data_IF_068475103297
#
_entry.id   IF_068475103297
#
_cell.length_a   1.000
_cell.length_b   1.000
_cell.length_c   1.000
_cell.angle_alpha   90.00
_cell.angle_beta   90.00
_cell.angle_gamma   90.00
#
_symmetry.space_group_name_H-M   'P 1'
#
loop_
_entity.id
_entity.type
_entity.pdbx_description
1 polymer ?
#
# COMPACT_ATOMS: atom_id res chain seq x y z
N UNK A 1 -11.18 52.18 -39.23
CA UNK A 1 -12.44 51.78 -38.31
C UNK A 1 -11.74 50.88 -37.36
N UNK A 2 -11.13 50.75 -36.54
CA UNK A 2 -10.17 49.94 -35.47
C UNK A 2 -10.34 48.84 -35.04
N UNK A 3 -9.80 47.61 -35.29
CA UNK A 3 -10.01 46.39 -34.66
C UNK A 3 -9.32 45.82 -33.53
N UNK A 4 -10.32 45.82 -32.14
CA UNK A 4 -9.80 46.39 -31.07
C UNK A 4 -9.17 44.75 -30.28
N UNK A 5 -8.10 44.85 -30.11
CA UNK A 5 -7.80 43.37 -29.30
C UNK A 5 -8.32 43.05 -28.11
N UNK A 6 -8.48 42.26 -27.53
CA UNK A 6 -8.84 41.62 -26.64
C UNK A 6 -7.59 41.53 -25.18
N UNK A 7 -7.79 43.32 -24.63
CA UNK A 7 -6.92 42.65 -23.48
C UNK A 7 -6.68 41.93 -22.71
N UNK A 8 -5.66 41.27 -22.79
CA UNK A 8 -4.97 40.18 -21.44
C UNK A 8 -5.19 40.44 -20.23
N UNK A 9 -6.11 40.08 -19.60
CA UNK A 9 -6.12 40.76 -18.18
C UNK A 9 -5.57 40.03 -17.09
N UNK A 10 -4.13 40.04 -16.34
CA UNK A 10 -3.65 39.24 -15.32
C UNK A 10 -4.05 39.86 -14.35
N UNK A 11 -4.80 39.02 -13.22
CA UNK A 11 -5.36 39.04 -12.08
C UNK A 11 -3.90 38.47 -10.86
N UNK A 12 -3.42 39.48 -10.18
CA UNK A 12 -1.86 39.01 -9.21
C UNK A 12 -2.83 39.06 -7.98
N UNK A 13 -3.26 37.95 -6.99
CA UNK A 13 -3.49 38.14 -5.65
C UNK A 13 -2.08 38.30 -4.79
N UNK A 14 -2.82 39.72 -3.91
CA UNK A 14 -1.60 39.31 -3.11
C UNK A 14 -2.30 38.44 -1.56
N UNK A 15 -1.57 38.22 -0.96
CA UNK A 15 -1.88 37.45 0.11
C UNK A 15 -0.78 38.19 1.34
N UNK A 16 -0.98 38.80 1.89
CA UNK A 16 0.06 40.14 3.30
C UNK A 16 0.10 38.96 4.22
N UNK A 17 1.30 38.82 4.34
CA UNK A 17 2.21 37.82 5.93
C UNK A 17 1.24 38.84 7.20
N UNK A 18 0.39 38.91 7.63
CA UNK A 18 0.04 38.90 9.71
C UNK A 18 1.08 38.28 9.71
N UNK A 19 2.48 38.75 10.10
CA UNK A 19 3.33 38.74 11.35
C UNK A 19 4.27 39.25 10.74
N UNK A 20 5.03 40.22 11.61
CA UNK A 20 6.01 40.80 11.76
C UNK A 20 7.08 39.81 12.63
N UNK A 21 7.76 38.87 12.15
CA UNK A 21 9.14 38.33 12.68
C UNK A 21 9.12 37.41 12.78
N UNK A 22 10.06 36.66 11.39
CA UNK A 22 10.46 35.62 11.24
C UNK A 22 11.21 35.72 9.81
N UNK A 23 13.13 35.39 9.90
CA UNK A 23 13.42 35.35 8.72
C UNK A 23 12.68 34.32 7.37
N UNK A 24 12.66 35.01 6.31
CA UNK A 24 12.04 34.81 5.32
C UNK A 24 12.36 33.43 4.52
N UNK A 25 11.30 32.90 4.12
CA UNK A 25 11.90 32.03 2.77
C UNK A 25 11.60 32.52 1.27
N UNK A 26 11.68 32.38 0.11
CA UNK A 26 11.35 33.52 -1.06
C UNK A 26 9.93 32.79 -1.32
N UNK A 27 8.96 34.12 -1.58
CA UNK A 27 7.97 34.10 -1.64
C UNK A 27 7.65 33.03 -3.17
N UNK A 28 6.60 32.45 -2.72
CA UNK A 28 5.97 31.60 -3.95
C UNK A 28 4.98 32.41 -4.28
N UNK A 29 5.09 32.62 -5.79
CA UNK A 29 4.17 33.50 -6.54
C UNK A 29 3.69 32.59 -7.93
N UNK A 30 1.90 32.87 -7.52
CA UNK A 30 0.86 32.04 -8.22
C UNK A 30 1.22 33.15 -9.65
N UNK A 31 1.63 32.80 -10.84
CA UNK A 31 1.42 33.52 -12.26
C UNK A 31 0.10 32.90 -12.58
N UNK A 32 -0.97 33.22 -12.87
CA UNK A 32 -1.77 32.69 -14.27
C UNK A 32 -2.06 32.98 -15.38
N UNK A 33 -1.71 32.52 -16.76
CA UNK A 33 -1.48 33.82 -17.65
C UNK A 33 -2.53 32.98 -18.69
N UNK A 34 -3.40 33.64 -19.07
CA UNK A 34 -3.80 33.56 -20.61
C UNK A 34 -4.96 32.66 -20.31
N UNK A 35 -6.33 32.09 -19.89
CA UNK A 35 -7.38 31.46 -19.88
C UNK A 35 -8.92 32.43 -19.67
N UNK A 36 -9.69 32.13 -20.57
CA UNK A 36 -11.27 32.33 -20.83
C UNK A 36 -11.47 32.58 -19.56
N UNK A 37 -11.68 34.48 -19.51
CA UNK A 37 -12.46 34.22 -18.05
C UNK A 37 -12.96 34.09 -17.05
N UNK A 38 -13.56 33.23 -17.14
CA UNK A 38 -14.35 32.43 -16.07
C UNK A 38 -13.88 31.01 -15.62
N UNK A 39 -13.01 30.33 -16.66
CA UNK A 39 -12.11 29.03 -16.04
C UNK A 39 -11.10 29.49 -15.40
N UNK A 40 -10.36 30.95 -15.31
CA UNK A 40 -8.97 31.62 -14.80
C UNK A 40 -9.88 32.18 -13.06
N UNK A 41 -10.65 31.90 -13.36
CA UNK A 41 -11.56 32.69 -12.04
C UNK A 41 -11.81 31.47 -11.07
N UNK A 42 -12.33 30.69 -11.80
CA UNK A 42 -12.68 28.96 -10.95
C UNK A 42 -11.50 28.14 -10.12
N UNK A 43 -10.36 28.32 -11.00
CA UNK A 43 -8.77 27.68 -10.53
C UNK A 43 -8.57 28.72 -9.52
N UNK A 44 -8.67 30.11 -9.69
CA UNK A 44 -8.29 31.23 -8.61
C UNK A 44 -9.03 30.94 -7.40
N UNK A 45 -10.63 30.66 -7.50
CA UNK A 45 -11.21 30.51 -6.33
C UNK A 45 -10.65 29.10 -5.61
N UNK A 46 -10.92 28.27 -6.86
CA UNK A 46 -10.33 26.61 -6.50
C UNK A 46 -9.06 26.73 -5.48
N UNK A 47 -7.89 27.57 -6.17
CA UNK A 47 -6.52 27.60 -5.56
C UNK A 47 -6.45 28.01 -4.23
N UNK A 48 -7.36 29.41 -4.28
CA UNK A 48 -7.73 30.00 -2.44
C UNK A 48 -8.34 29.62 -1.70
N UNK A 49 -9.14 28.61 -2.25
CA UNK A 49 -10.24 28.22 -1.37
C UNK A 49 -9.27 26.64 -0.50
N UNK A 50 -8.64 25.88 -1.24
CA UNK A 50 -7.56 24.99 -0.69
C UNK A 50 -6.71 25.92 0.34
N UNK A 51 -5.86 26.63 -0.22
CA UNK A 51 -4.86 27.36 0.61
C UNK A 51 -5.81 28.09 2.27
N UNK A 52 -6.63 28.40 2.02
CA UNK A 52 -7.66 29.04 3.31
C UNK A 52 -8.08 27.66 4.07
N UNK A 53 -8.89 26.38 3.19
CA UNK A 53 -9.08 25.35 4.12
C UNK A 53 -7.76 24.71 4.39
N UNK A 54 -6.57 24.54 4.00
CA UNK A 54 -5.39 24.52 4.51
C UNK A 54 -4.68 25.11 5.75
N UNK A 55 -5.24 26.30 5.97
CA UNK A 55 -4.70 27.12 6.72
C UNK A 55 -5.58 26.87 8.38
N UNK A 56 -6.94 26.71 7.47
CA UNK A 56 -8.25 26.32 8.81
C UNK A 56 -8.04 25.52 9.22
N UNK A 57 -7.78 23.97 8.41
CA UNK A 57 -7.47 22.78 8.95
C UNK A 57 -6.17 23.14 9.83
N UNK A 58 -4.93 23.68 9.97
CA UNK A 58 -4.15 23.67 10.43
C UNK A 58 -3.90 24.41 11.49
N UNK A 59 -5.10 25.17 12.03
CA UNK A 59 -5.33 26.11 12.74
C UNK A 59 -6.51 25.42 13.84
N UNK A 60 -7.47 24.71 13.04
CA UNK A 60 -7.64 23.98 13.60
C UNK A 60 -7.40 22.46 14.47
N UNK A 61 -5.73 22.01 13.94
CA UNK A 61 -5.04 20.63 13.96
C UNK A 61 -4.42 20.98 15.44
N UNK A 62 -4.08 22.92 15.38
CA UNK A 62 -3.30 23.32 16.46
C UNK A 62 -4.11 23.48 17.61
N UNK A 63 -5.47 23.69 17.56
CA UNK A 63 -6.45 23.77 18.61
C UNK A 63 -6.92 22.93 18.82
N UNK A 64 -6.19 21.49 18.46
CA UNK A 64 -6.71 19.79 19.02
C UNK A 64 -8.16 19.52 18.65
N UNK A 65 -8.60 20.21 17.27
CA UNK A 65 -10.09 19.91 17.01
C UNK A 65 -9.65 19.27 15.57
N UNK A 66 -11.01 18.59 14.91
CA UNK A 66 -11.13 17.83 13.88
C UNK A 66 -10.61 15.78 14.00
N UNK A 67 -11.44 15.37 13.45
CA UNK A 67 -11.64 13.92 13.32
C UNK A 67 -10.16 13.23 13.42
N UNK A 68 -8.86 13.44 13.04
CA UNK A 68 -7.91 13.02 13.00
C UNK A 68 -6.98 13.39 14.39
N UNK A 69 -7.08 14.61 14.83
CA UNK A 69 -6.56 14.82 16.04
C UNK A 69 -7.21 13.99 17.31
N UNK A 70 -8.74 14.04 17.47
CA UNK A 70 -9.08 12.89 18.44
C UNK A 70 -9.06 11.57 18.22
N UNK A 71 -8.70 10.81 17.19
CA UNK A 71 -8.28 9.81 16.94
C UNK A 71 -7.18 9.44 17.22
N UNK A 72 -6.04 10.78 17.13
CA UNK A 72 -4.90 10.09 17.84
C UNK A 72 -4.63 10.31 19.30
N UNK A 73 -5.92 10.86 19.92
CA UNK A 73 -5.96 11.01 21.17
C UNK A 73 -6.24 9.83 22.10
N UNK A 74 -7.26 9.25 20.97
CA UNK A 74 -7.78 7.96 21.57
C UNK A 74 -6.57 6.76 20.98
N UNK A 75 -5.94 6.79 20.38
CA UNK A 75 -4.95 5.73 19.82
C UNK A 75 -3.88 6.37 20.94
N UNK A 76 -3.38 6.88 21.73
CA UNK A 76 -2.62 7.49 22.35
C UNK A 76 -2.93 7.15 23.51
N UNK A 77 -4.07 6.91 24.18
CA UNK A 77 -4.34 6.41 25.52
C UNK A 77 -4.15 4.93 25.06
N UNK A 78 -3.76 4.09 23.89
CA UNK A 78 -3.40 2.99 24.33
C UNK A 78 -1.76 2.98 23.83
N UNK A 79 -1.50 2.77 24.99
CA UNK A 79 -0.13 2.02 25.13
C UNK A 79 0.54 1.13 23.97
N UNK A 80 1.58 0.82 24.06
CA UNK A 80 2.06 -0.05 23.44
C UNK A 80 2.58 -1.20 24.09
N UNK A 81 2.89 -2.61 23.34
CA UNK A 81 3.64 -3.92 24.14
C UNK A 81 2.02 -4.57 25.10
N UNK A 82 2.88 -4.79 26.39
CA UNK A 82 1.72 -5.51 27.27
C UNK A 82 0.61 -4.66 27.88
N UNK A 83 1.02 -3.42 28.02
CA UNK A 83 0.27 -2.37 28.67
C UNK A 83 -1.46 -2.34 27.48
N UNK A 84 -1.38 -2.21 26.66
CA UNK A 84 -2.13 -2.39 25.22
C UNK A 84 -2.84 -3.84 25.57
N UNK A 85 -2.34 -4.75 25.98
CA UNK A 85 -3.43 -6.05 26.16
C UNK A 85 -4.41 -5.80 27.51
N UNK A 86 -3.44 -4.96 28.67
CA UNK A 86 -4.16 -4.75 29.80
C UNK A 86 -5.47 -3.63 29.80
N UNK A 87 -5.03 -2.81 29.08
CA UNK A 87 -5.87 -1.40 29.05
C UNK A 87 -6.88 -2.13 28.12
N UNK A 88 -7.25 -2.89 27.21
CA UNK A 88 -8.07 -3.40 26.13
C UNK A 88 -8.86 -4.45 26.94
N UNK A 89 -8.53 -5.12 28.14
CA UNK A 89 -8.98 -6.23 28.91
C UNK A 89 -9.76 -5.43 30.12
N UNK A 90 -9.14 -4.19 30.39
CA UNK A 90 -9.83 -3.45 31.21
C UNK A 90 -11.17 -2.70 30.77
N UNK A 91 -10.91 -2.14 29.59
CA UNK A 91 -12.46 -1.82 28.95
C UNK A 91 -13.94 -2.55 28.82
N UNK A 92 -13.81 -3.45 29.04
CA UNK A 92 -14.62 -4.72 29.37
C UNK A 92 -15.56 -4.34 30.31
N UNK A 93 -15.13 -4.28 31.68
CA UNK A 93 -15.00 -3.66 32.79
C UNK A 93 -15.61 -2.09 32.94
N UNK A 94 -14.89 -1.20 32.40
CA UNK A 94 -15.26 0.58 32.80
C UNK A 94 -14.51 0.73 31.44
N UNK A 95 -15.24 2.02 31.20
CA UNK A 95 -15.07 2.88 30.26
C UNK A 95 -14.13 4.27 30.64
N UNK A 96 -13.30 4.25 30.41
CA UNK A 96 -12.26 5.60 30.82
C UNK A 96 -12.98 6.76 30.68
N UNK A 97 -13.44 7.66 31.56
CA UNK A 97 -14.55 8.96 30.88
C UNK A 97 -13.77 9.71 30.06
N UNK A 98 -12.15 9.87 29.63
CA UNK A 98 -11.62 10.44 29.02
C UNK A 98 -12.08 10.00 27.72
N UNK A 99 -11.97 8.39 27.69
CA UNK A 99 -11.67 7.53 26.67
C UNK A 99 -13.37 8.00 25.43
N UNK A 100 -14.47 7.68 26.48
CA UNK A 100 -15.69 8.15 25.90
C UNK A 100 -15.93 8.95 25.24
N UNK A 101 -15.60 10.32 26.10
CA UNK A 101 -15.32 12.23 25.74
C UNK A 101 -14.65 12.08 24.27
N UNK A 102 -13.99 11.73 24.39
CA UNK A 102 -12.98 11.38 23.26
C UNK A 102 -13.54 10.76 21.80
N UNK A 103 -13.96 9.26 22.13
CA UNK A 103 -14.77 8.67 21.12
C UNK A 103 -16.16 9.50 20.87
N UNK A 104 -16.99 9.99 22.22
CA UNK A 104 -17.91 10.52 21.66
C UNK A 104 -17.57 11.56 20.89
N UNK A 105 -16.41 12.66 21.03
CA UNK A 105 -16.07 13.28 19.95
C UNK A 105 -16.15 13.07 18.82
N UNK A 106 -15.83 12.17 18.42
CA UNK A 106 -15.06 11.76 17.31
C UNK A 106 -16.47 11.12 16.45
N UNK A 107 -17.31 10.53 17.32
CA UNK A 107 -18.55 10.30 16.07
C UNK A 107 -19.75 11.35 16.06
N UNK A 108 -19.79 12.10 16.91
CA UNK A 108 -20.43 13.82 16.65
C UNK A 108 -19.27 14.72 15.24
N UNK A 109 -18.72 14.20 14.68
CA UNK A 109 -17.88 14.09 13.35
C UNK A 109 -18.35 13.52 12.20
N UNK A 110 -19.03 12.70 12.57
CA UNK A 110 -19.96 11.50 11.54
C UNK A 110 -21.17 11.97 11.09
N UNK A 111 -21.72 13.09 12.08
CA UNK A 111 -23.20 13.22 11.87
C UNK A 111 -23.17 14.14 10.24
N UNK A 112 -24.64 14.70 10.24
CA UNK A 112 -24.86 15.62 8.78
C UNK A 112 -24.40 16.96 9.11
N UNK A 113 -24.33 17.21 10.83
CA UNK A 113 -23.77 18.83 10.82
C UNK A 113 -22.49 19.20 10.41
N UNK A 114 -21.77 17.87 10.19
CA UNK A 114 -19.93 18.72 9.26
C UNK A 114 -19.74 18.38 7.99
N UNK A 115 -19.55 19.02 7.82
CA UNK A 115 -18.90 18.69 6.25
C UNK A 115 -18.73 17.52 5.47
N UNK A 116 -19.01 17.01 4.72
CA UNK A 116 -18.65 15.68 3.94
C UNK A 116 -17.51 15.47 3.73
N UNK A 117 -16.13 16.17 3.79
CA UNK A 117 -14.95 15.76 3.91
C UNK A 117 -14.64 15.54 5.50
N UNK A 118 -15.17 16.67 6.62
CA UNK A 118 -14.77 15.69 7.44
C UNK A 118 -15.40 14.67 8.39
N UNK A 119 -16.41 14.46 7.73
CA UNK A 119 -17.45 13.17 7.96
C UNK A 119 -16.35 11.82 7.55
N UNK A 120 -16.22 11.89 6.11
CA UNK A 120 -15.20 11.01 5.53
C UNK A 120 -14.27 10.87 6.47
N UNK A 121 -13.71 11.90 7.37
CA UNK A 121 -12.37 11.59 7.69
C UNK A 121 -12.83 10.29 8.77
N UNK A 122 -13.94 11.30 9.73
CA UNK A 122 -14.17 10.57 10.80
C UNK A 122 -14.94 9.39 10.31
N UNK A 123 -15.30 8.76 9.35
CA UNK A 123 -15.69 7.14 9.08
C UNK A 123 -14.04 6.52 8.84
N UNK A 124 -13.20 7.11 8.23
CA UNK A 124 -11.77 6.24 8.08
C UNK A 124 -11.35 5.97 9.56
N UNK A 125 -11.01 7.69 10.61
CA UNK A 125 -11.01 7.04 11.86
C UNK A 125 -11.61 5.84 12.75
N UNK A 126 -13.10 5.81 12.76
CA UNK A 126 -13.55 5.45 13.25
C UNK A 126 -13.34 3.79 12.93
N UNK A 127 -13.46 3.36 11.64
CA UNK A 127 -13.02 2.21 10.93
C UNK A 127 -11.65 1.45 11.75
N UNK A 128 -10.64 3.16 11.31
CA UNK A 128 -9.18 2.30 11.86
C UNK A 128 -8.85 2.00 13.53
N UNK A 129 -9.50 3.03 14.34
CA UNK A 129 -9.87 2.82 16.07
C UNK A 129 -10.46 1.32 15.88
N UNK A 130 -11.49 1.15 15.50
CA UNK A 130 -12.49 -0.42 16.02
C UNK A 130 -11.67 -0.98 15.46
N UNK A 131 -10.97 -1.63 14.43
CA UNK A 131 -10.65 -2.67 13.95
C UNK A 131 -8.87 -3.01 14.88
N UNK A 132 -8.62 -1.78 14.88
CA UNK A 132 -6.84 -1.94 15.24
C UNK A 132 -6.68 -1.62 16.97
N UNK A 133 -8.06 -1.62 17.68
CA UNK A 133 -8.42 -1.82 18.71
C UNK A 133 -9.89 -2.66 19.55
N UNK A 134 -9.30 -4.56 19.54
CA UNK A 134 -10.39 -4.97 19.79
C UNK A 134 -11.61 -4.74 20.91
N UNK A 135 -12.55 -4.64 20.92
CA UNK A 135 -13.31 -3.65 21.96
C UNK A 135 -13.78 -2.45 21.83
N UNK A 136 -12.51 -2.00 21.26
CA UNK A 136 -13.01 -0.64 21.20
C UNK A 136 -14.45 0.03 20.41
N UNK A 137 -14.97 -0.87 19.73
CA UNK A 137 -16.14 -0.92 19.22
C UNK A 137 -17.53 -0.62 20.23
N UNK A 138 -17.17 -1.08 21.59
CA UNK A 138 -18.14 -1.12 22.69
C UNK A 138 -18.51 0.63 22.79
N UNK A 139 -17.52 1.06 23.06
CA UNK A 139 -17.20 2.45 23.49
C UNK A 139 -17.80 3.71 22.39
N UNK A 140 -17.94 3.35 21.15
CA UNK A 140 -18.62 4.01 19.90
C UNK A 140 -20.05 3.46 20.26
N UNK A 141 -20.22 2.30 20.55
CA UNK A 141 -21.63 2.30 20.36
C UNK A 141 -22.61 2.81 22.17
N UNK A 142 -21.64 2.85 23.07
CA UNK A 142 -21.90 3.58 24.10
C UNK A 142 -22.58 4.61 24.20
N UNK A 143 -22.02 5.95 22.91
CA UNK A 143 -22.08 7.70 22.81
C UNK A 143 -23.50 7.76 22.70
N UNK A 144 -23.80 8.90 23.31
CA UNK A 144 -25.04 9.68 23.06
C UNK A 144 -25.61 9.64 21.75
N UNK A 145 -24.99 9.55 21.11
CA UNK A 145 -25.14 9.35 19.34
C UNK A 145 -26.08 8.04 18.91
N UNK A 146 -25.64 7.09 19.41
CA UNK A 146 -25.98 6.05 19.10
C UNK A 146 -27.10 5.40 20.34
N UNK A 147 -27.31 6.16 21.52
CA UNK A 147 -28.66 5.83 22.11
C UNK A 147 -29.93 5.28 21.22
N UNK A 148 -31.02 4.25 21.48
CA UNK A 148 -31.45 3.92 21.08
C UNK A 148 -31.39 3.42 19.43
N UNK A 149 -30.25 3.51 18.61
CA UNK A 149 -29.95 3.16 17.36
C UNK A 149 -29.80 1.59 17.38
N UNK A 150 -30.91 1.08 16.50
CA UNK A 150 -30.62 -0.43 16.50
C UNK A 150 -28.88 -1.04 16.13
N UNK A 151 -27.99 -1.41 16.63
CA UNK A 151 -26.93 -2.59 16.07
C UNK A 151 -26.77 -3.03 14.89
N UNK A 152 -27.85 -2.67 13.20
CA UNK A 152 -28.10 -2.64 12.31
C UNK A 152 -26.98 -1.85 11.39
N UNK A 153 -26.43 -2.46 10.49
CA UNK A 153 -25.57 -1.95 9.57
C UNK A 153 -26.58 -0.33 8.80
N UNK A 154 -27.59 -0.69 8.35
CA UNK A 154 -28.80 0.16 7.54
C UNK A 154 -28.80 1.21 8.61
N UNK A 155 -29.42 0.80 9.61
CA UNK A 155 -29.84 1.57 10.59
C UNK A 155 -28.49 2.81 11.10
N UNK A 156 -27.63 2.23 11.39
CA UNK A 156 -26.71 3.18 11.81
C UNK A 156 -25.84 4.23 10.69
N UNK A 157 -25.90 3.14 9.53
CA UNK A 157 -25.75 4.68 8.28
C UNK A 157 -26.63 5.24 7.53
N UNK A 158 -27.73 5.17 7.73
CA UNK A 158 -28.59 6.12 7.83
C UNK A 158 -28.93 7.23 8.25
N UNK A 159 -28.09 7.04 9.95
CA UNK A 159 -28.15 8.39 10.61
C UNK A 159 -26.79 9.41 9.96
N UNK A 160 -26.12 8.83 9.50
CA UNK A 160 -24.97 9.22 8.99
C UNK A 160 -25.29 9.76 7.36
N UNK A 161 -26.54 10.27 6.85
CA UNK A 161 -27.30 10.36 5.71
C UNK A 161 -26.75 11.47 5.71
N UNK A 162 -26.44 12.10 4.53
CA UNK A 162 -26.05 13.72 4.11
C UNK A 162 -27.70 14.14 3.57
N UNK A 163 -28.20 15.57 3.99
CA UNK A 163 -29.10 15.69 3.26
C UNK A 163 -29.31 16.61 1.94
N UNK A 164 -28.08 16.69 1.20
CA UNK A 164 -27.90 17.39 -0.19
C UNK A 164 -27.67 15.77 -0.85
N UNK A 165 -28.39 14.68 -0.52
CA UNK A 165 -28.01 13.78 -1.21
C UNK A 165 -26.65 12.46 -1.26
N UNK A 166 -26.55 11.72 -2.26
CA UNK A 166 -25.69 10.60 -2.64
C UNK A 166 -24.37 11.63 -2.43
N UNK A 167 -23.54 11.42 -2.05
CA UNK A 167 -22.23 12.02 -2.03
C UNK A 167 -21.21 11.39 -3.12
N UNK A 168 -20.25 11.21 -3.26
CA UNK A 168 -19.00 11.08 -3.77
C UNK A 168 -18.76 9.41 -3.51
N UNK A 169 -18.17 8.49 -4.44
CA UNK A 169 -18.38 6.48 -3.99
C UNK A 169 -17.56 6.59 -3.10
N UNK A 170 -16.52 7.54 -3.08
CA UNK A 170 -15.75 6.60 -1.65
C UNK A 170 -16.22 7.63 -0.53
N UNK A 171 -17.06 8.74 -0.28
CA UNK A 171 -17.38 8.59 1.29
C UNK A 171 -18.83 8.04 0.70
N UNK A 172 -19.32 6.95 0.35
CA UNK A 172 -20.29 6.25 0.87
C UNK A 172 -19.62 4.99 0.94
N UNK A 173 -18.59 4.60 0.56
CA UNK A 173 -17.91 3.49 0.85
C UNK A 173 -17.23 3.34 2.32
N UNK A 174 -16.63 4.53 3.24
CA UNK A 174 -16.39 4.57 4.32
C UNK A 174 -17.63 4.40 5.19
N UNK A 175 -18.90 5.68 4.81
CA UNK A 175 -19.72 5.31 5.39
C UNK A 175 -20.29 4.09 6.08
N UNK A 176 -20.68 2.94 5.10
CA UNK A 176 -21.11 1.60 5.01
C UNK A 176 -20.13 0.83 5.45
N UNK A 177 -18.56 1.18 5.57
CA UNK A 177 -17.24 0.52 6.17
C UNK A 177 -17.47 0.73 7.69
N UNK A 178 -17.60 1.86 7.90
CA UNK A 178 -17.79 2.31 9.43
C UNK A 178 -19.12 1.96 9.91
N UNK A 179 -20.00 1.92 9.46
CA UNK A 179 -21.57 1.30 10.19
C UNK A 179 -21.21 0.00 10.15
N UNK A 180 -20.52 -0.70 9.07
CA UNK A 180 -20.41 -1.93 9.32
C UNK A 180 -19.61 -2.16 10.13
N UNK A 181 -18.64 -1.55 10.77
CA UNK A 181 -17.49 -1.95 11.61
C UNK A 181 -18.20 -1.87 13.27
N UNK A 182 -19.67 -0.87 13.35
CA UNK A 182 -20.10 -0.48 14.35
C UNK A 182 -21.29 -1.31 14.92
N UNK A 183 -21.62 -2.16 13.61
CA UNK A 183 -22.74 -3.18 13.36
C UNK A 183 -22.12 -4.34 14.33
N UNK A 184 -23.53 -4.91 14.59
CA UNK A 184 -23.22 -6.75 15.48
C UNK A 184 -23.31 -7.69 13.99
N UNK A 185 -21.82 -7.59 13.32
CA UNK A 185 -21.81 -9.03 12.94
C UNK A 185 -20.92 -10.17 13.34
N UNK A 186 -21.38 -11.45 12.48
CA UNK A 186 -20.33 -12.38 13.11
C UNK A 186 -19.03 -12.45 14.13
N UNK A 187 -18.29 -11.53 12.92
CA UNK A 187 -16.71 -11.01 13.51
C UNK A 187 -16.94 -10.56 14.73
N UNK A 188 -17.51 -9.43 14.82
CA UNK A 188 -17.86 -8.85 15.94
C UNK A 188 -18.22 -9.24 17.27
N UNK A 189 -18.99 -10.35 16.77
CA UNK A 189 -19.69 -11.25 18.31
C UNK A 189 -18.25 -11.92 18.66
N UNK A 190 -17.54 -12.96 17.78
CA UNK A 190 -16.38 -13.55 17.63
C UNK A 190 -15.21 -12.48 18.49
N UNK A 191 -15.18 -11.67 18.36
CA UNK A 191 -14.02 -10.73 18.92
C UNK A 191 -14.32 -10.49 19.90
N UNK A 192 -15.65 -10.20 20.55
CA UNK A 192 -15.78 -9.29 21.73
C UNK A 192 -16.07 -10.38 23.07
N UNK A 193 -16.71 -12.04 22.15
CA UNK A 193 -16.78 -12.79 23.34
C UNK A 193 -15.26 -13.93 23.63
N UNK A 194 -14.47 -13.22 23.17
CA UNK A 194 -13.26 -13.97 22.67
C UNK A 194 -12.24 -12.73 24.11
N UNK A 195 -11.82 -13.20 25.25
CA UNK A 195 -10.78 -13.01 26.05
C UNK A 195 -10.07 -12.22 25.52
N UNK A 196 -9.30 -10.49 25.84
CA UNK A 196 -8.16 -9.92 25.34
C UNK A 196 -7.28 -11.06 25.49
N UNK A 197 -6.52 -11.94 26.76
CA UNK A 197 -5.73 -12.86 26.81
C UNK A 197 -5.25 -13.76 25.66
N UNK A 198 -6.64 -13.71 25.15
CA UNK A 198 -6.38 -15.25 23.99
C UNK A 198 -6.88 -14.54 22.48
N UNK A 199 -7.01 -13.38 22.52
CA UNK A 199 -7.36 -12.99 21.20
C UNK A 199 -5.71 -13.39 19.94
N UNK A 200 -5.03 -12.92 20.64
CA UNK A 200 -3.31 -13.44 20.55
C UNK A 200 -2.53 -14.69 20.48
N UNK A 201 -3.82 -15.60 21.12
CA UNK A 201 -3.17 -16.72 21.42
C UNK A 201 -3.44 -17.79 20.08
N UNK A 202 -2.71 -18.71 19.74
CA UNK A 202 -3.14 -20.10 18.95
C UNK A 202 -3.32 -21.16 19.81
N UNK A 203 -3.83 -21.01 20.81
CA UNK A 203 -4.52 -21.95 21.98
C UNK A 203 -6.05 -21.65 21.13
N UNK A 204 -6.39 -23.33 20.59
CA UNK A 204 -7.68 -23.97 20.10
C UNK A 204 -8.75 -23.60 21.03
N UNK A 205 -10.15 -23.13 20.36
CA UNK A 205 -11.29 -22.93 21.53
C UNK A 205 -12.22 -24.45 21.10
N UNK A 206 -13.19 -24.58 21.66
CA UNK A 206 -13.81 -25.69 21.74
C UNK A 206 -14.32 -26.27 20.07
N UNK A 207 -14.13 -24.82 19.02
CA UNK A 207 -14.19 -25.36 17.50
C UNK A 207 -12.34 -26.07 17.26
N UNK A 208 -11.74 -26.50 18.02
CA UNK A 208 -9.76 -26.93 17.75
C UNK A 208 -9.41 -25.54 16.72
N UNK A 209 -9.96 -24.59 16.41
CA UNK A 209 -9.40 -23.27 15.67
C UNK A 209 -9.04 -21.94 16.74
N UNK A 210 -8.11 -21.44 16.60
CA UNK A 210 -7.53 -20.38 16.90
C UNK A 210 -8.34 -18.96 16.17
N UNK A 211 -8.46 -17.86 17.49
CA UNK A 211 -9.32 -17.21 16.43
C UNK A 211 -8.54 -16.35 15.00
N UNK A 212 -7.03 -16.32 15.28
CA UNK A 212 -6.69 -15.99 13.84
C UNK A 212 -6.88 -16.98 12.91
N UNK A 213 -6.88 -18.14 12.66
CA UNK A 213 -7.27 -18.94 11.98
C UNK A 213 -8.85 -18.75 11.80
N UNK A 214 -9.80 -18.71 12.50
CA UNK A 214 -11.24 -18.43 12.14
C UNK A 214 -11.62 -17.08 11.65
N UNK A 215 -10.53 -16.42 11.83
CA UNK A 215 -10.55 -15.36 10.87
C UNK A 215 -9.94 -15.37 9.10
N UNK A 216 -8.99 -15.74 9.69
CA UNK A 216 -8.51 -16.01 8.06
C UNK A 216 -9.47 -17.28 7.29
N UNK A 217 -10.18 -18.00 7.97
CA UNK A 217 -11.14 -18.92 6.81
C UNK A 217 -12.56 -18.24 6.86
N UNK A 218 -12.56 -17.15 7.73
CA UNK A 218 -14.03 -15.87 7.51
C UNK A 218 -13.36 -15.10 6.23
N UNK A 219 -12.34 -14.47 5.82
CA UNK A 219 -11.65 -14.03 4.99
C UNK A 219 -11.97 -14.76 3.57
N UNK A 220 -11.89 -15.96 3.45
CA UNK A 220 -11.83 -17.07 2.38
C UNK A 220 -13.44 -17.01 1.86
N UNK A 221 -14.09 -17.74 3.11
CA UNK A 221 -15.25 -18.13 2.73
C UNK A 221 -16.43 -16.79 2.36
N UNK A 222 -16.56 -15.40 2.49
CA UNK A 222 -17.49 -15.06 2.08
C UNK A 222 -17.58 -14.42 0.95
N UNK A 223 -17.87 -14.44 -0.53
CA UNK A 223 -18.09 -14.50 -1.67
C UNK A 223 -19.91 -13.76 -2.18
N UNK A 224 -19.56 -12.42 -2.17
CA UNK A 224 -20.81 -11.97 -2.34
C UNK A 224 -20.77 -10.34 -1.88
N UNK A 225 -21.43 -9.77 -3.31
CA UNK A 225 -21.25 -7.84 -3.03
C UNK A 225 -21.93 -7.36 -1.16
N UNK A 226 -22.56 -7.90 -0.64
CA UNK A 226 -23.34 -7.97 0.62
C UNK A 226 -21.74 -8.45 1.71
N UNK A 227 -20.52 -8.85 1.71
CA UNK A 227 -19.35 -9.35 2.49
C UNK A 227 -18.70 -8.58 1.84
N UNK A 228 -18.46 -7.87 0.88
CA UNK A 228 -17.18 -6.94 0.60
C UNK A 228 -16.41 -6.54 2.24
N UNK A 229 -17.37 -5.53 2.87
CA UNK A 229 -16.69 -5.45 4.45
C UNK A 229 -16.06 -6.51 5.38
N UNK A 230 -17.08 -7.67 5.01
CA UNK A 230 -16.54 -8.75 5.83
C UNK A 230 -15.00 -9.18 5.69
N UNK A 231 -14.61 -9.30 4.35
CA UNK A 231 -13.14 -9.46 3.79
C UNK A 231 -12.10 -8.52 4.31
N UNK A 232 -12.58 -7.13 4.46
CA UNK A 232 -11.84 -5.92 5.17
C UNK A 232 -11.25 -5.66 6.44
N UNK A 233 -13.03 -6.46 7.11
CA UNK A 233 -12.87 -6.61 8.59
C UNK A 233 -12.06 -7.32 9.30
N UNK A 234 -11.97 -8.39 8.53
CA UNK A 234 -10.73 -9.82 9.15
C UNK A 234 -9.63 -8.97 8.82
N UNK A 235 -9.19 -8.72 7.32
CA UNK A 235 -7.92 -7.97 7.31
C UNK A 235 -7.26 -7.29 8.77
N UNK A 236 -8.55 -6.28 8.90
CA UNK A 236 -7.91 -5.11 9.94
C UNK A 236 -8.17 -5.72 11.05
N UNK A 237 -9.08 -6.61 11.33
CA UNK A 237 -8.61 -6.99 12.60
C UNK A 237 -7.59 -7.99 12.76
N UNK A 238 -7.22 -8.48 11.90
CA UNK A 238 -6.27 -9.83 11.83
C UNK A 238 -4.84 -8.68 12.44
N UNK A 239 -4.68 -7.44 11.21
CA UNK A 239 -4.02 -6.58 11.93
C UNK A 239 -3.84 -6.27 13.33
N UNK A 240 -5.06 -6.04 14.34
CA UNK A 240 -5.22 -5.48 15.16
C UNK A 240 -4.51 -6.32 16.37
N UNK A 241 -5.03 -7.47 15.91
CA UNK A 241 -4.51 -8.72 16.58
C UNK A 241 -3.06 -9.15 16.48
N UNK A 242 -2.49 -9.01 15.65
CA UNK A 242 -1.38 -9.21 15.38
C UNK A 242 -0.43 -7.92 16.13
N UNK A 243 -0.94 -6.93 15.86
CA UNK A 243 0.24 -5.50 16.84
C UNK A 243 0.19 -6.41 18.42
N UNK A 244 -0.79 -7.06 18.96
CA UNK A 244 -0.64 -7.15 20.37
C UNK A 244 0.56 -8.55 20.42
N UNK A 245 1.38 -8.39 21.31
CA UNK A 245 2.96 -8.81 21.66
C UNK A 245 2.91 -10.21 22.11
N UNK A 246 1.08 -10.85 22.53
CA UNK A 246 0.95 -12.57 23.11
C UNK A 246 1.68 -13.09 21.65
N UNK A 247 0.71 -12.77 20.65
CA UNK A 247 1.47 -13.32 19.23
C UNK A 247 2.91 -13.88 18.75
N UNK A 248 3.84 -12.47 18.76
CA UNK A 248 4.91 -12.91 18.78
C UNK A 248 5.68 -13.06 19.48
N UNK A 249 5.84 -13.03 21.15
CA UNK A 249 6.37 -13.77 22.09
C UNK A 249 6.52 -15.17 22.30
N UNK A 250 5.52 -15.58 21.52
CA UNK A 250 5.50 -17.18 21.68
C UNK A 250 6.07 -17.70 20.58
N UNK A 251 7.43 -18.78 20.61
CA UNK A 251 7.39 -19.47 19.45
C UNK A 251 7.59 -20.77 20.24
N UNK A 252 6.33 -21.19 19.69
CA UNK A 252 6.01 -23.03 19.83
C UNK A 252 5.56 -23.11 18.04
N UNK A 253 5.49 -24.44 18.24
CA UNK A 253 5.71 -25.10 17.15
C UNK A 253 4.09 -24.71 16.44
N UNK A 254 3.11 -24.26 17.19
CA UNK A 254 1.80 -24.36 16.67
C UNK A 254 1.78 -22.81 16.31
N UNK A 255 2.28 -21.36 16.40
CA UNK A 255 2.72 -20.35 16.11
C UNK A 255 3.19 -20.20 15.04
N UNK A 256 4.37 -21.23 14.98
CA UNK A 256 5.09 -21.51 13.17
C UNK A 256 4.03 -21.84 12.51
N UNK A 257 3.44 -22.74 12.85
CA UNK A 257 2.08 -23.40 11.51
C UNK A 257 1.12 -22.16 11.68
N UNK A 258 0.72 -21.71 12.62
CA UNK A 258 -0.35 -19.95 12.28
C UNK A 258 0.49 -19.25 11.35
N UNK A 259 1.61 -18.51 12.01
CA UNK A 259 2.34 -17.51 11.06
C UNK A 259 2.34 -18.15 9.43
N UNK A 260 2.66 -19.28 9.48
CA UNK A 260 2.71 -19.90 7.59
C UNK A 260 1.18 -20.18 7.15
N UNK A 261 0.49 -20.18 8.04
CA UNK A 261 -1.03 -19.84 7.36
C UNK A 261 -1.35 -18.13 7.15
N UNK A 262 -0.84 -17.44 8.25
CA UNK A 262 -0.91 -15.84 7.74
C UNK A 262 -0.11 -15.05 6.42
N UNK A 263 1.13 -16.01 6.86
CA UNK A 263 1.54 -15.50 5.08
C UNK A 263 1.20 -15.90 4.08
N UNK A 264 0.73 -17.19 3.98
CA UNK A 264 -0.23 -17.79 2.47
C UNK A 264 -1.32 -16.50 2.01
N UNK A 265 -1.82 -16.67 3.24
CA UNK A 265 -3.13 -15.70 3.41
C UNK A 265 -2.65 -14.41 2.58
N UNK A 266 -1.71 -13.62 3.43
CA UNK A 266 -1.00 -12.28 3.07
C UNK A 266 -0.63 -12.41 1.37
N UNK A 267 0.11 -13.47 0.67
CA UNK A 267 0.45 -13.72 -0.62
C UNK A 267 -0.72 -14.20 -1.33
N UNK A 268 -1.88 -14.50 -1.09
CA UNK A 268 -2.98 -14.50 -1.53
C UNK A 268 -3.70 -13.06 -1.97
N UNK A 269 -3.61 -12.35 -0.88
CA UNK A 269 -4.23 -11.02 -1.00
C UNK A 269 -3.78 -9.87 -1.77
N UNK A 270 -2.24 -10.26 -1.66
CA UNK A 270 -1.50 -9.72 -2.54
C UNK A 270 -1.46 -9.77 -3.80
N UNK A 271 -1.81 -10.77 -4.32
CA UNK A 271 -2.07 -11.45 -5.78
C UNK A 271 -3.20 -11.21 -6.07
N UNK A 272 -4.25 -11.04 -5.32
CA UNK A 272 -5.68 -10.92 -5.61
C UNK A 272 -5.63 -9.19 -5.84
N UNK A 273 -4.86 -8.42 -5.03
CA UNK A 273 -4.89 -6.83 -5.15
C UNK A 273 -4.15 -6.41 -6.49
N UNK A 274 -3.06 -7.45 -6.84
CA UNK A 274 -2.88 -7.10 -8.41
C UNK A 274 -0.96 -6.61 -8.10
N UNK A 275 -0.63 -6.55 -7.01
CA UNK A 275 1.22 -5.96 -6.15
C UNK A 275 1.93 -6.86 -7.15
N UNK A 276 1.61 -8.13 -7.69
CA UNK A 276 2.33 -8.99 -8.20
C UNK A 276 2.57 -8.83 -10.27
N UNK A 277 1.47 -7.85 -10.49
CA UNK A 277 0.93 -7.69 -11.72
C UNK A 277 2.12 -6.53 -12.13
N UNK A 278 3.14 -6.97 -13.18
CA UNK A 278 3.61 -5.76 -13.98
C UNK A 278 2.53 -4.56 -14.16
N UNK A 279 2.70 -3.44 -14.27
CA UNK A 279 2.14 -2.16 -14.77
C UNK A 279 1.99 -2.08 -16.13
N UNK A 280 1.20 -3.34 -17.11
CA UNK A 280 1.43 -3.19 -18.23
C UNK A 280 -0.04 -2.11 -19.00
N UNK A 281 -0.83 -1.58 -18.14
CA UNK A 281 -1.77 -0.43 -18.62
C UNK A 281 -1.88 0.29 -17.71
N UNK A 282 -2.75 1.54 -17.80
CA UNK A 282 -3.28 2.48 -16.90
C UNK A 282 -4.47 2.15 -16.16
N UNK A 283 -4.96 0.80 -16.72
CA UNK A 283 -6.77 0.26 -15.56
C UNK A 283 -6.48 -0.08 -13.57
N UNK A 284 -5.23 0.69 -13.70
CA UNK A 284 -5.59 0.34 -11.94
C UNK A 284 -5.89 0.95 -11.41
N UNK A 285 -6.47 1.97 -11.52
CA UNK A 285 -6.67 2.90 -10.38
C UNK A 285 -7.84 3.49 -10.30
N UNK A 286 -9.15 2.60 -10.49
CA UNK A 286 -10.23 3.00 -10.75
C UNK A 286 -11.45 2.43 -9.55
N UNK A 287 -11.10 1.91 -8.55
CA UNK A 287 -11.75 0.88 -7.87
C UNK A 287 -11.07 1.34 -6.28
N UNK A 288 -12.38 2.54 -5.80
CA UNK A 288 -12.70 3.13 -5.53
C UNK A 288 -13.07 2.64 -3.81
N UNK A 289 -13.39 0.84 -4.35
CA UNK A 289 -13.77 -0.02 -3.22
C UNK A 289 -13.03 -0.44 -2.34
N UNK A 290 -11.76 -0.95 -2.44
CA UNK A 290 -10.53 -1.70 -1.86
C UNK A 290 -9.85 -1.09 -1.12
N UNK A 291 -10.08 -1.53 0.37
CA UNK A 291 -9.35 -0.99 1.41
C UNK A 291 -7.87 -1.51 1.50
N UNK A 292 -6.95 -0.75 0.55
CA UNK A 292 -5.41 -0.65 0.67
C UNK A 292 -4.81 -0.61 2.13
N UNK A 293 -5.14 0.40 2.30
CA UNK A 293 -4.89 0.93 4.13
C UNK A 293 -4.93 -0.42 5.13
N UNK A 294 -6.03 -1.26 5.18
CA UNK A 294 -6.29 -2.53 5.32
C UNK A 294 -5.08 -3.85 5.35
N UNK A 295 -4.89 -3.87 4.25
CA UNK A 295 -4.04 -4.46 3.82
C UNK A 295 -2.71 -3.81 3.95
N UNK A 296 -2.57 -2.81 3.71
CA UNK A 296 -0.83 -2.18 3.99
C UNK A 296 -0.57 -2.80 5.81
N UNK A 297 -1.87 -2.42 6.48
CA UNK A 297 -1.65 -2.14 7.83
C UNK A 297 -1.19 -4.05 8.21
N UNK A 298 -1.51 -5.05 7.61
CA UNK A 298 -1.75 -6.39 7.95
C UNK A 298 -0.31 -6.47 7.38
N UNK A 299 -0.31 -6.09 6.35
CA UNK A 299 1.44 -6.94 6.18
C UNK A 299 2.52 -6.20 6.78
N UNK A 300 2.55 -5.03 6.95
CA UNK A 300 3.54 -4.29 8.04
C UNK A 300 3.71 -4.97 9.65
N UNK A 301 2.64 -5.46 9.98
CA UNK A 301 2.40 -5.88 11.07
C UNK A 301 2.96 -7.40 10.94
N UNK A 302 2.74 -8.05 10.01
CA UNK A 302 3.61 -9.18 9.51
C UNK A 302 5.11 -9.30 9.86
N UNK A 303 5.21 -8.08 9.04
CA UNK A 303 6.97 -8.36 8.91
C UNK A 303 7.76 -7.70 9.57
N UNK A 304 7.02 -6.68 10.91
CA UNK A 304 7.30 -6.29 11.91
C UNK A 304 7.44 -7.47 12.72
N UNK A 305 6.33 -8.28 13.12
CA UNK A 305 6.44 -9.47 14.02
C UNK A 305 7.63 -10.76 13.74
N UNK A 306 7.59 -10.56 12.20
CA UNK A 306 8.38 -11.69 11.91
C UNK A 306 9.67 -11.16 11.72
N UNK A 307 10.38 -10.37 11.70
CA UNK A 307 11.44 -9.41 12.20
C UNK A 307 11.75 -9.54 13.30
N UNK A 308 10.83 -9.54 14.38
CA UNK A 308 11.25 -9.77 16.01
C UNK A 308 11.45 -11.33 16.25
N UNK A 309 10.90 -11.83 15.04
CA UNK A 309 11.24 -13.65 15.45
C UNK A 309 12.64 -13.79 14.94
N UNK A 310 12.95 -13.23 13.95
CA UNK A 310 14.29 -13.58 13.30
C UNK A 310 15.09 -12.79 14.24
N UNK A 311 15.47 -12.15 15.10
CA UNK A 311 15.76 -11.77 16.01
C UNK A 311 16.11 -12.89 17.01
N UNK A 312 15.12 -13.51 17.76
CA UNK A 312 15.15 -14.67 18.57
C UNK A 312 15.17 -15.90 18.02
N UNK A 313 15.27 -16.09 16.85
CA UNK A 313 15.71 -17.48 16.93
C UNK A 313 17.32 -17.86 16.12
N UNK A 314 17.86 -18.68 16.71
CA UNK A 314 19.40 -18.65 16.21
C UNK A 314 19.44 -18.32 14.32
N UNK A 315 20.08 -17.95 13.79
CA UNK A 315 20.90 -17.47 12.63
C UNK A 315 20.70 -18.72 11.38
N UNK A 316 20.62 -19.92 11.86
CA UNK A 316 20.71 -20.95 11.48
C UNK A 316 20.28 -21.90 11.08
N UNK A 317 18.69 -21.51 11.84
CA UNK A 317 17.62 -22.37 11.32
C UNK A 317 16.64 -21.89 10.68
N UNK A 318 16.35 -20.64 10.39
CA UNK A 318 15.19 -20.52 9.75
C UNK A 318 14.87 -20.83 8.43
N UNK A 319 16.15 -21.27 7.49
CA UNK A 319 15.45 -21.82 6.37
C UNK A 319 14.58 -23.12 6.37
N UNK A 320 14.70 -23.54 7.98
CA UNK A 320 13.58 -24.98 7.61
C UNK A 320 12.48 -24.79 8.46
N UNK A 321 12.31 -23.88 8.55
CA UNK A 321 10.85 -23.23 9.61
C UNK A 321 9.53 -23.02 8.49
N UNK A 322 8.73 -23.81 8.65
CA UNK A 322 7.32 -23.88 7.64
C UNK A 322 6.93 -22.81 7.42
N UNK A 323 6.99 -21.64 8.16
CA UNK A 323 6.44 -20.20 7.43
C UNK A 323 7.61 -19.47 6.56
N UNK A 324 8.93 -19.89 6.45
CA UNK A 324 10.31 -18.76 5.99
C UNK A 324 9.47 -18.78 4.57
N UNK A 325 9.56 -20.07 3.62
CA UNK A 325 8.84 -19.94 2.26
C UNK A 325 8.19 -18.37 1.88
N UNK A 326 7.25 -19.02 2.78
CA UNK A 326 6.02 -18.13 2.33
C UNK A 326 5.99 -16.65 2.67
N UNK A 327 6.83 -16.56 3.69
CA UNK A 327 6.95 -14.90 4.08
C UNK A 327 8.25 -14.29 3.11
N UNK A 328 9.01 -15.50 2.81
CA UNK A 328 9.58 -14.73 1.96
C UNK A 328 9.19 -14.11 0.69
N UNK A 329 8.04 -15.02 -0.04
CA UNK A 329 7.43 -14.35 -1.19
C UNK A 329 6.50 -13.25 -0.73
N UNK A 330 6.19 -13.16 0.46
CA UNK A 330 5.25 -11.81 0.89
C UNK A 330 6.60 -10.56 0.41
N UNK A 331 7.31 -10.81 1.47
CA UNK A 331 8.73 -9.82 0.93
C UNK A 331 8.94 -9.31 -0.21
N UNK A 332 9.36 -10.73 -1.46
CA UNK A 332 9.33 -10.52 -2.61
C UNK A 332 8.61 -9.46 -3.20
N UNK A 333 7.02 -9.90 -3.17
CA UNK A 333 5.83 -9.22 -3.75
C UNK A 333 5.66 -7.96 -3.20
N UNK A 334 5.86 -7.13 -2.03
CA UNK A 334 6.19 -6.08 -1.43
C UNK A 334 7.36 -5.31 -1.61
N UNK A 335 7.85 -5.87 -2.34
CA UNK A 335 9.32 -4.84 -3.05
C UNK A 335 9.01 -4.59 -4.57
N UNK A 336 8.22 -4.87 -4.63
CA UNK A 336 7.47 -4.71 -6.25
C UNK A 336 6.99 -3.38 -6.27
N UNK A 337 7.16 -2.10 -7.59
CA UNK A 337 7.08 -0.68 -7.70
C UNK A 337 5.30 -0.38 -7.34
N UNK A 338 5.13 -1.17 -7.81
CA UNK A 338 3.52 -1.38 -7.32
C UNK A 338 3.05 -0.99 -5.71
N UNK A 339 3.79 -2.05 -4.86
CA UNK A 339 3.55 -1.62 -3.91
C UNK A 339 4.22 -0.52 -2.89
N UNK A 340 5.17 0.35 -3.64
CA UNK A 340 5.48 1.57 -2.73
C UNK A 340 3.91 2.41 -3.11
N UNK A 341 3.58 2.35 -4.15
CA UNK A 341 1.99 3.12 -4.56
C UNK A 341 1.09 2.90 -3.26
N UNK A 342 0.50 1.38 -3.42
CA UNK A 342 -0.49 0.61 -2.95
C UNK A 342 -0.45 0.68 -1.12
N UNK A 343 0.79 -0.10 -0.91
CA UNK A 343 1.02 -0.31 -0.05
C UNK A 343 2.37 0.65 0.68
N UNK A 344 2.45 1.89 1.03
CA UNK A 344 3.75 2.04 1.14
C UNK A 344 4.03 1.99 2.85
N UNK A 345 3.74 1.52 3.86
CA UNK A 345 4.46 1.32 4.80
C UNK A 345 4.86 -0.09 4.73
N UNK A 346 4.26 -1.12 4.16
CA UNK A 346 4.71 -2.38 3.66
C UNK A 346 5.84 -2.48 3.08
N UNK A 347 5.52 -1.60 2.34
CA UNK A 347 6.99 -1.58 1.55
C UNK A 347 8.47 -0.93 1.82
N UNK A 348 7.97 -0.04 2.51
CA UNK A 348 9.44 0.58 3.00
C UNK A 348 9.99 -0.08 3.86
N UNK A 349 8.69 -1.15 4.76
CA UNK A 349 9.51 -2.30 5.83
C UNK A 349 9.85 -3.18 5.30
N UNK A 350 9.44 -4.03 3.87
CA UNK A 350 9.75 -4.97 3.13
C UNK A 350 12.00 -4.40 2.23
N UNK A 351 11.68 -3.21 2.61
CA UNK A 351 13.11 -2.34 1.55
C UNK A 351 13.65 -1.98 2.67
N UNK A 352 13.72 -2.69 3.93
CA UNK A 352 14.45 -1.94 4.57
C UNK A 352 15.84 -2.70 5.08
N UNK A 353 16.88 -2.18 5.24
CA UNK A 353 18.28 -2.53 5.90
C UNK A 353 18.40 -3.84 6.98
N UNK A 354 17.58 -4.13 8.27
CA UNK A 354 16.52 -4.62 8.97
C UNK A 354 16.44 -6.26 8.42
N UNK A 355 15.53 -5.99 7.71
CA UNK A 355 14.94 -7.38 6.40
C UNK A 355 15.64 -7.66 5.97
N UNK A 356 16.59 -7.15 5.13
CA UNK A 356 17.59 -7.38 3.90
C UNK A 356 18.45 -8.52 4.48
N UNK A 357 18.66 -8.05 5.93
CA UNK A 357 19.86 -9.14 6.18
C UNK A 357 19.04 -10.62 6.62
N UNK A 358 17.78 -10.67 6.10
CA UNK A 358 17.11 -11.70 6.44
C UNK A 358 17.02 -12.42 5.00
N UNK A 359 16.47 -11.96 4.31
CA UNK A 359 16.02 -12.11 3.13
C UNK A 359 16.69 -10.74 2.12
N UNK A 360 17.40 -11.48 1.37
CA UNK A 360 18.87 -10.48 0.78
C UNK A 360 17.53 -10.57 -0.52
N UNK A 361 17.89 -9.45 -1.41
CA UNK A 361 17.43 -8.88 -2.25
C UNK A 361 18.49 -9.79 -3.44
N UNK A 362 18.15 -11.15 -4.21
CA UNK A 362 18.63 -11.79 -5.35
C UNK A 362 18.99 -10.79 -6.64
N UNK A 363 19.66 -9.92 -6.59
CA UNK A 363 19.56 -8.73 -7.88
C UNK A 363 20.40 -10.25 -8.93
N UNK A 364 19.94 -10.52 -9.90
CA UNK A 364 20.22 -10.94 -11.10
C UNK A 364 20.70 -9.90 -12.22
N UNK A 365 22.35 -9.86 -12.28
CA UNK A 365 22.43 -8.91 -13.30
C UNK A 365 22.00 -9.42 -14.59
N UNK A 366 20.94 -8.58 -14.92
CA UNK A 366 20.67 -9.01 -16.76
C UNK A 366 21.80 -8.22 -18.01
N UNK A 367 22.55 -8.71 -18.30
CA UNK A 367 23.66 -7.98 -19.29
C UNK A 367 22.80 -8.04 -20.79
N UNK A 368 22.78 -6.90 -21.07
CA UNK A 368 22.45 -6.79 -22.43
C UNK A 368 23.30 -6.15 -23.14
N UNK A 369 23.46 -6.37 -24.50
CA UNK A 369 24.20 -6.33 -25.34
C UNK A 369 22.86 -5.54 -26.37
N UNK A 370 23.20 -4.01 -26.32
CA UNK A 370 22.34 -3.04 -27.04
C UNK A 370 23.21 -2.73 -28.22
N UNK A 371 23.05 -3.32 -29.70
CA UNK A 371 23.83 -3.26 -30.88
C UNK A 371 23.03 -1.94 -31.59
N UNK A 372 23.73 -0.82 -31.77
CA UNK A 372 22.77 0.36 -32.00
C UNK A 372 23.36 0.34 -33.69
N UNK A 373 22.81 -0.23 -34.57
CA UNK A 373 23.20 0.37 -35.99
C UNK A 373 22.62 1.68 -36.41
N UNK A 374 23.81 2.51 -36.14
CA UNK A 374 23.59 3.81 -37.04
C UNK A 374 23.07 4.22 -38.55
N UNK A 375 22.37 3.74 -39.22
CA UNK A 375 21.66 4.09 -40.49
C UNK A 375 21.00 5.46 -41.06
N UNK A 376 21.97 5.87 -41.30
CA UNK A 376 21.49 7.60 -42.09
C UNK A 376 20.50 7.33 -43.39
N UNK A 377 19.79 6.38 -43.60
CA UNK A 377 18.70 6.01 -44.63
C UNK A 377 17.50 5.70 -44.49
N UNK A 378 16.47 6.70 -44.52
CA UNK A 378 15.40 6.57 -44.55
C UNK A 378 14.71 5.46 -45.35
N UNK A 379 13.98 4.62 -44.65
CA UNK A 379 13.00 3.43 -45.26
C UNK A 379 11.98 3.23 -44.11
N UNK A 380 10.69 3.03 -44.76
CA UNK A 380 9.67 3.47 -44.02
C UNK A 380 8.90 2.49 -43.22
N UNK A 381 7.96 2.05 -42.50
CA UNK A 381 7.62 0.84 -41.65
C UNK A 381 6.77 0.00 -42.25
N UNK A 382 7.09 -1.04 -42.21
CA UNK A 382 6.36 -2.57 -42.11
C UNK A 382 7.25 -3.52 -41.43
N UNK A 383 5.99 -4.32 -40.44
CA UNK A 383 6.48 -5.43 -39.61
C UNK A 383 7.27 -6.27 -39.24
N UNK A 384 7.55 -6.56 -38.01
CA UNK A 384 7.44 -7.51 -37.31
C UNK A 384 7.37 -7.37 -36.12
N UNK A 385 6.83 -8.17 -34.94
CA UNK A 385 6.76 -9.59 -34.82
C UNK A 385 7.50 -10.01 -33.70
N UNK A 386 7.06 -9.57 -32.69
CA UNK A 386 7.61 -9.98 -31.02
C UNK A 386 7.57 -11.81 -30.91
N UNK A 387 8.66 -11.94 -30.65
CA UNK A 387 8.77 -13.46 -30.04
C UNK A 387 8.92 -13.04 -28.47
N UNK A 388 8.05 -13.73 -27.81
CA UNK A 388 8.32 -14.03 -26.47
C UNK A 388 9.27 -15.59 -26.19
N UNK A 389 9.81 -15.55 -25.15
CA UNK A 389 10.50 -16.98 -24.37
C UNK A 389 9.99 -16.97 -22.96
N UNK A 390 10.00 -18.54 -22.64
CA UNK A 390 9.27 -18.31 -21.32
C UNK A 390 10.42 -18.59 -20.36
N UNK A 391 9.81 -18.48 -19.17
CA UNK A 391 10.19 -18.07 -18.07
C UNK A 391 10.77 -19.92 -17.55
N UNK A 392 12.58 -20.05 -17.45
CA UNK A 392 13.03 -21.51 -16.39
C UNK A 392 13.22 -21.10 -15.20
N UNK A 393 12.86 -21.41 -14.39
CA UNK A 393 12.78 -21.52 -12.63
C UNK A 393 13.96 -22.89 -11.98
N UNK A 394 15.24 -22.20 -11.74
CA UNK A 394 16.69 -23.06 -11.70
C UNK A 394 16.27 -23.26 -9.92
N UNK A 395 16.28 -24.06 -9.27
CA UNK A 395 16.43 -24.52 -7.97
C UNK A 395 18.12 -24.42 -7.43
N UNK A 396 17.74 -24.31 -6.12
CA UNK A 396 19.58 -23.95 -5.81
C UNK A 396 20.31 -25.24 -6.14
N UNK A 397 20.28 -26.63 -6.46
CA UNK A 397 21.10 -27.75 -6.26
C UNK A 397 21.96 -27.83 -7.72
N UNK A 398 21.48 -26.63 -9.09
CA UNK A 398 21.43 -26.70 -10.50
C UNK A 398 23.01 -25.61 -9.97
N UNK A 399 23.23 -24.17 -9.42
CA UNK A 399 23.89 -23.40 -9.66
C UNK A 399 25.20 -24.33 -8.77
N UNK A 400 25.48 -25.18 -7.89
CA UNK A 400 26.54 -25.87 -7.14
C UNK A 400 27.04 -26.88 -8.24
N UNK A 401 26.79 -27.28 -9.74
CA UNK A 401 27.28 -28.42 -10.58
C UNK A 401 28.17 -27.59 -11.80
N UNK A 402 28.32 -26.79 -11.66
CA UNK A 402 29.30 -26.06 -13.16
C UNK A 402 30.75 -25.46 -12.63
N UNK A 403 31.29 -26.35 -12.36
CA UNK A 403 32.83 -25.66 -12.40
C UNK A 403 33.51 -25.85 -13.92
N UNK A 404 34.13 -24.67 -14.22
CA UNK A 404 34.92 -24.37 -15.15
C UNK A 404 35.98 -24.60 -15.96
N UNK A 405 36.22 -25.43 -17.32
CA UNK A 405 37.21 -25.05 -18.03
C UNK A 405 36.10 -24.55 -19.46
N UNK A 406 37.35 -23.54 -20.03
CA UNK A 406 37.01 -22.57 -21.12
C UNK A 406 38.27 -23.69 -22.30
N UNK A 407 37.56 -24.16 -23.75
CA UNK A 407 38.82 -23.83 -24.50
C UNK A 407 38.72 -22.26 -25.93
N UNK A 408 39.70 -22.63 -26.20
CA UNK A 408 40.15 -21.24 -26.92
C UNK A 408 39.40 -21.46 -27.99
N UNK A 409 38.96 -20.44 -29.06
CA UNK A 409 38.15 -20.27 -30.25
C UNK A 409 39.21 -20.44 -31.50
N UNK A 410 38.85 -20.81 -32.56
CA UNK A 410 39.56 -21.18 -33.70
C UNK A 410 39.79 -19.82 -34.83
N UNK A 411 40.86 -19.65 -35.67
CA UNK A 411 40.62 -18.51 -35.98
C UNK A 411 39.71 -18.06 -37.42
N UNK A 412 39.34 -16.76 -37.32
CA UNK A 412 38.10 -16.59 -38.54
C UNK A 412 39.29 -15.73 -39.98
N UNK A 413 38.67 -16.22 -40.99
CA UNK A 413 39.61 -16.03 -42.01
C UNK A 413 38.89 -14.12 -42.50
N UNK A 414 39.49 -13.01 -42.89
CA UNK A 414 38.97 -11.79 -43.23
C UNK A 414 38.28 -11.95 -44.57
N UNK A 415 36.82 -11.12 -44.52
CA UNK A 415 36.39 -10.36 -45.82
C UNK A 415 36.17 -9.54 -45.15
N UNK A 416 37.19 -7.85 -45.89
CA UNK A 416 36.94 -6.81 -45.57
C UNK A 416 36.01 -6.22 -45.94
N UNK A 417 34.66 -5.32 -45.05
CA UNK A 417 33.59 -4.26 -45.26
C UNK A 417 34.05 -3.55 -44.62
N UNK A 418 34.44 -2.11 -45.45
CA UNK A 418 35.37 -0.95 -44.37
C UNK A 418 34.30 -0.41 -43.21
N UNK A 419 33.62 -0.58 -42.16
CA UNK A 419 32.86 -0.74 -41.10
C UNK A 419 33.61 1.13 -40.48
N UNK A 420 32.57 1.96 -40.57
CA UNK A 420 32.90 3.52 -39.63
C UNK A 420 32.88 2.95 -38.24
N UNK A 421 34.17 3.55 -37.65
CA UNK A 421 33.93 2.63 -35.99
C UNK A 421 32.34 2.73 -35.22
N UNK A 422 32.27 1.37 -34.82
CA UNK A 422 31.00 0.70 -34.32
C UNK A 422 31.65 1.56 -32.52
N UNK A 423 30.54 2.17 -32.00
CA UNK A 423 30.59 2.58 -30.79
C UNK A 423 30.01 1.38 -29.66
N UNK A 424 30.89 1.06 -28.98
CA UNK A 424 29.86 -0.29 -28.04
C UNK A 424 29.92 0.73 -26.83
N UNK A 425 28.53 0.67 -26.28
CA UNK A 425 28.27 1.61 -25.03
C UNK A 425 28.17 -0.17 -23.69
N UNK A 426 28.26 0.07 -23.39
CA UNK A 426 28.08 -0.88 -22.07
C UNK A 426 27.32 -0.18 -21.15
N UNK A 427 25.81 -0.61 -21.27
CA UNK A 427 24.93 -0.04 -19.88
C UNK A 427 24.42 -1.08 -19.08
N UNK A 428 24.96 -1.25 -18.04
CA UNK A 428 24.36 -2.18 -16.86
C UNK A 428 22.96 -1.75 -16.04
N UNK A 429 22.35 -2.37 -16.29
CA UNK A 429 21.12 -1.88 -14.97
C UNK A 429 20.69 -2.88 -14.06
N UNK A 430 20.94 -2.13 -13.14
CA UNK A 430 20.61 -3.33 -12.09
C UNK A 430 19.55 -3.13 -11.50
N UNK A 431 19.33 -4.63 -11.40
CA UNK A 431 17.90 -4.80 -10.51
C UNK A 431 17.12 -6.29 -10.47
N UNK A 432 16.20 -6.64 -10.05
CA UNK A 432 15.49 -7.98 -10.11
C UNK A 432 15.03 -8.42 -11.51
N UNK A 433 15.50 -9.67 -11.81
CA UNK A 433 15.17 -10.33 -13.28
C UNK A 433 14.34 -10.14 -13.79
N UNK A 434 12.84 -9.88 -13.65
CA UNK A 434 11.42 -9.30 -14.04
C UNK A 434 11.32 -8.01 -14.15
N UNK A 435 12.30 -7.15 -13.77
CA UNK A 435 11.77 -5.20 -14.19
C UNK A 435 12.00 -4.98 -15.49
N UNK A 436 11.24 -4.51 -15.45
CA UNK A 436 11.14 -3.22 -17.15
C UNK A 436 12.30 -3.23 -17.48
N UNK A 437 13.67 -3.70 -17.48
CA UNK A 437 14.87 -3.01 -17.19
C UNK A 437 14.81 -3.21 -19.35
N UNK A 438 14.34 -3.99 -20.10
CA UNK A 438 14.55 -3.85 -21.39
C UNK A 438 13.61 -2.57 -21.73
N UNK A 439 12.27 -2.00 -20.89
CA UNK A 439 11.48 -0.64 -21.04
C UNK A 439 12.21 0.23 -20.56
N UNK A 440 13.20 0.79 -19.62
CA UNK A 440 14.04 1.69 -19.23
C UNK A 440 15.41 1.78 -20.16
N UNK A 441 15.95 0.68 -20.76
CA UNK A 441 16.68 1.15 -21.58
C UNK A 441 16.12 1.30 -22.94
N UNK A 442 15.05 1.19 -23.02
CA UNK A 442 14.00 1.04 -24.43
C UNK A 442 13.71 2.92 -23.76
N UNK A 443 13.88 3.28 -23.28
CA UNK A 443 13.36 4.95 -23.00
C UNK A 443 14.45 5.42 -23.03
N UNK A 444 15.78 5.00 -21.85
CA UNK A 444 17.04 5.81 -22.17
C UNK A 444 17.44 6.03 -23.56
N UNK A 445 16.82 5.07 -24.28
CA UNK A 445 17.67 5.06 -25.77
C UNK A 445 16.52 6.51 -26.37
N UNK A 446 15.54 5.75 -26.37
CA UNK A 446 14.32 7.03 -26.88
C UNK A 446 14.53 8.73 -26.55
N UNK A 447 14.72 8.66 -25.52
CA UNK A 447 15.34 9.63 -24.86
C UNK A 447 16.74 10.31 -24.94
N UNK A 448 17.88 9.56 -25.73
CA UNK A 448 19.31 9.67 -25.77
C UNK A 448 19.52 10.23 -27.46
N UNK A 449 18.48 9.31 -28.67
CA UNK A 449 18.69 9.33 -29.85
C UNK A 449 17.54 9.96 -30.32
N UNK A 450 17.58 10.66 -31.60
CA UNK A 450 16.31 11.43 -32.09
C UNK A 450 15.00 10.77 -32.20
N UNK A 451 14.05 11.15 -32.12
CA UNK A 451 12.96 10.78 -32.46
C UNK A 451 11.97 10.17 -33.72
N UNK A 452 13.94 9.52 -34.64
CA UNK A 452 13.50 8.58 -35.69
C UNK A 452 13.96 7.35 -35.74
N UNK A 453 14.95 6.88 -35.04
CA UNK A 453 15.49 6.13 -34.33
C UNK A 453 15.24 4.86 -33.68
N UNK A 454 14.98 3.15 -34.03
CA UNK A 454 14.37 2.22 -33.82
C UNK A 454 15.34 0.78 -33.63
N UNK A 455 16.17 1.49 -32.34
CA UNK A 455 17.36 0.51 -31.88
C UNK A 455 16.54 -0.96 -31.74
N UNK A 456 18.18 -2.09 -32.70
CA UNK A 456 17.61 -3.27 -32.88
C UNK A 456 18.03 -3.80 -31.63
N UNK A 457 17.75 -4.36 -30.67
CA UNK A 457 17.67 -5.24 -29.10
C UNK A 457 17.97 -6.66 -29.97
N UNK A 458 19.02 -6.58 -30.42
CA UNK A 458 19.48 -8.91 -30.30
C UNK A 458 19.57 -9.53 -29.30
N UNK A 459 18.36 -10.40 -28.64
CA UNK A 459 18.42 -10.92 -27.34
C UNK A 459 19.93 -11.79 -27.65
N UNK A 460 20.76 -12.02 -26.89
CA UNK A 460 21.49 -13.18 -26.57
C UNK A 460 20.67 -14.49 -26.70
N UNK A 461 20.44 -15.44 -27.49
CA UNK A 461 19.97 -16.50 -27.79
C UNK A 461 21.60 -17.85 -26.73
N UNK A 462 21.07 -18.30 -25.87
CA UNK A 462 21.59 -18.98 -24.86
C UNK A 462 22.26 -20.37 -25.79
N UNK A 463 23.53 -20.16 -26.48
CA UNK A 463 23.43 -21.39 -27.61
C UNK A 463 23.95 -22.58 -26.15
N UNK A 464 23.01 -23.49 -26.32
CA UNK A 464 23.09 -24.84 -25.89
C UNK A 464 24.37 -25.72 -26.37
N UNK A 465 25.35 -25.59 -25.35
CA UNK A 465 26.11 -26.73 -25.64
C UNK A 465 25.83 -27.82 -25.19
N UNK A 466 24.92 -28.50 -26.41
CA UNK A 466 25.39 -30.05 -26.69
C UNK A 466 26.50 -30.51 -26.32
N UNK A 467 27.47 -31.02 -25.46
CA UNK A 467 28.17 -31.76 -24.74
C UNK A 467 27.73 -33.01 -25.49
N UNK A 468 28.47 -34.11 -25.61
CA UNK A 468 28.26 -35.98 -25.74
C UNK A 468 27.64 -36.44 -24.37
#
# INVERSE_FOLDING_TARGET
MTSESPAAGALVLYTDPLTPNSGGNPERWAVILGGVPGRTLAEVYSTVGQALGTRTNRMAHRLGLGPEVVAQKIALFFSTGTERELQLAALRNEIPVKLERDSSRLMGYAFPTQSPKTQRQAFEKIVTLTTRFPGLRFVFLRSKWMQGVPTLKDSIAALWDHPDGPLDPEWSFWRTFAATCLSETSIAVMLEETPVSQLATCLKDNGGLSLIERLLIAHGCETGADFTFSNALCIRYLGGILELPGFWLNIRIVHSEVARKLCLGMVRILKDIGVDIFPSDESLRSESSFDYEGVDFLADTILVGMSNWFKKIDATNWVGQSWYASFREVVQILRRPLSAALLPNSFSRATSDSLEKYIPTIYREVEFDIMVETSTNVIPPAATGLYYSEYIDISDEEFRSRGSVLPSPPPVKDSAVSFKSMQVFKVVVLGDGAVGKSFLINRLLNDAYIYDYDPTIEGVCLRHGRGP
#
